data_IF_002753631631
#
_entry.id   IF_002753631631
#
_cell.length_a   1.000
_cell.length_b   1.000
_cell.length_c   1.000
_cell.angle_alpha   90.00
_cell.angle_beta   90.00
_cell.angle_gamma   90.00
#
_symmetry.space_group_name_H-M   'P 1'
#
loop_
_entity.id
_entity.type
_entity.pdbx_description
1 polymer ?
#
# COMPACT_ATOMS: atom_id res chain seq x y z
N UNK A 1 2.80 53.07 -37.14
CA UNK A 1 2.17 51.84 -37.99
C UNK A 1 1.81 50.87 -37.73
N UNK A 2 2.00 50.40 -36.12
CA UNK A 2 0.31 49.90 -35.64
C UNK A 2 0.28 48.60 -36.20
N UNK A 3 0.95 47.88 -34.74
CA UNK A 3 0.74 46.62 -34.84
C UNK A 3 -0.55 46.06 -34.89
N UNK A 4 -1.72 45.00 -35.51
CA UNK A 4 -2.22 44.10 -35.59
C UNK A 4 -2.72 43.14 -34.23
N UNK A 5 -3.38 43.53 -33.01
CA UNK A 5 -3.45 42.37 -32.26
C UNK A 5 -4.83 41.78 -32.41
N UNK A 6 -4.31 40.63 -32.88
CA UNK A 6 -5.28 38.86 -32.66
C UNK A 6 -5.95 39.19 -31.49
N UNK A 7 -7.49 39.25 -31.43
CA UNK A 7 -8.11 39.12 -30.61
C UNK A 7 -8.52 37.80 -30.21
N UNK A 8 -8.64 37.65 -28.65
CA UNK A 8 -8.94 36.05 -28.17
C UNK A 8 -10.63 35.41 -28.59
N UNK A 9 -11.29 36.41 -29.17
CA UNK A 9 -12.24 35.61 -30.15
C UNK A 9 -12.21 34.94 -31.29
N UNK A 10 -11.24 35.41 -31.91
CA UNK A 10 -11.02 34.86 -33.39
C UNK A 10 -10.24 33.35 -33.53
N UNK A 11 -9.43 33.03 -32.63
CA UNK A 11 -8.54 32.02 -31.98
C UNK A 11 -9.49 30.83 -31.52
N UNK A 12 -10.62 31.22 -31.39
CA UNK A 12 -11.80 29.97 -30.93
C UNK A 12 -12.64 29.74 -32.10
N UNK A 13 -12.40 30.61 -33.20
CA UNK A 13 -13.20 30.21 -34.48
C UNK A 13 -12.49 29.17 -35.73
N UNK A 14 -11.53 29.01 -35.36
CA UNK A 14 -10.56 28.04 -35.92
C UNK A 14 -9.92 26.69 -35.99
N UNK A 15 -10.57 25.73 -35.17
CA UNK A 15 -10.15 24.91 -34.65
C UNK A 15 -11.52 23.61 -34.97
N UNK A 16 -12.09 24.04 -34.93
CA UNK A 16 -13.74 23.12 -34.99
C UNK A 16 -14.04 23.29 -36.88
N UNK A 17 -13.12 22.07 -37.74
CA UNK A 17 -13.43 21.30 -38.18
C UNK A 17 -12.42 20.36 -39.09
N UNK A 18 -11.96 19.40 -38.57
CA UNK A 18 -12.14 18.07 -39.66
C UNK A 18 -12.23 16.39 -38.53
N UNK A 19 -13.77 16.30 -39.29
CA UNK A 19 -13.89 14.54 -38.87
C UNK A 19 -13.23 14.28 -39.79
N UNK A 20 -12.22 12.99 -39.96
CA UNK A 20 -11.95 12.20 -40.38
C UNK A 20 -12.12 11.12 -39.73
N UNK A 21 -13.24 9.75 -40.36
CA UNK A 21 -13.99 8.94 -39.88
C UNK A 21 -12.62 8.06 -40.10
N UNK A 22 -11.89 7.13 -39.14
CA UNK A 22 -11.11 5.87 -39.70
C UNK A 22 -11.48 4.83 -38.47
N UNK A 23 -12.58 4.32 -39.15
CA UNK A 23 -12.57 2.94 -38.16
C UNK A 23 -11.18 2.10 -38.35
N UNK A 24 -10.65 1.99 -36.45
CA UNK A 24 -9.53 1.14 -36.28
C UNK A 24 -10.31 0.10 -35.15
N UNK A 25 -10.99 -1.05 -35.11
CA UNK A 25 -10.99 -2.21 -34.56
C UNK A 25 -11.15 -2.03 -33.28
N UNK A 26 -11.89 -2.25 -32.45
CA UNK A 26 -11.93 -2.11 -31.19
C UNK A 26 -11.25 -3.96 -30.97
N UNK A 27 -9.74 -4.35 -30.47
CA UNK A 27 -9.79 -5.50 -29.19
C UNK A 27 -8.28 -4.92 -29.04
N UNK A 28 -8.53 -4.10 -27.56
CA UNK A 28 -7.89 -5.49 -26.35
C UNK A 28 -8.33 -4.39 -25.19
N UNK A 29 -9.83 -4.14 -24.71
CA UNK A 29 -10.39 -3.66 -23.74
C UNK A 29 -9.88 -5.31 -22.57
N UNK A 30 -8.90 -5.01 -21.78
CA UNK A 30 -8.79 -5.98 -21.01
C UNK A 30 -9.46 -5.02 -19.77
N UNK A 31 -9.71 -6.70 -18.85
CA UNK A 31 -10.58 -5.73 -17.69
C UNK A 31 -10.18 -5.11 -16.57
N UNK A 32 -10.65 -3.47 -17.50
CA UNK A 32 -10.22 -2.06 -16.37
C UNK A 32 -10.23 -2.94 -14.81
N UNK A 33 -9.42 -3.23 -14.28
CA UNK A 33 -9.01 -3.23 -12.90
C UNK A 33 -9.51 -2.23 -12.20
N UNK A 34 -11.39 -2.11 -11.56
CA UNK A 34 -11.82 -1.61 -11.15
C UNK A 34 -11.11 -0.38 -9.57
N UNK A 35 -11.09 0.43 -10.56
CA UNK A 35 -10.17 1.63 -9.26
C UNK A 35 -10.94 1.57 -8.10
N UNK A 36 -9.76 0.51 -7.44
CA UNK A 36 -10.04 0.63 -6.04
C UNK A 36 -9.76 1.87 -5.13
N UNK A 37 -10.44 1.90 -4.70
CA UNK A 37 -10.49 3.14 -3.52
C UNK A 37 -9.10 3.23 -2.64
N UNK A 38 -8.85 4.39 -2.31
CA UNK A 38 -6.48 4.91 -2.00
C UNK A 38 -7.00 4.47 -0.80
N UNK A 39 -6.52 3.88 0.14
CA UNK A 39 -6.08 3.67 1.66
C UNK A 39 -5.96 5.04 2.40
N UNK A 40 -6.55 5.25 3.42
CA UNK A 40 -5.86 6.24 4.12
C UNK A 40 -4.97 6.08 5.37
N UNK A 41 -4.12 6.74 5.98
CA UNK A 41 -3.30 6.87 6.43
C UNK A 41 -1.63 6.12 6.21
N UNK A 42 -0.71 5.99 6.85
CA UNK A 42 0.24 5.89 6.77
C UNK A 42 0.69 3.79 6.84
N UNK A 43 0.87 3.68 5.12
CA UNK A 43 0.60 2.21 5.13
C UNK A 43 1.75 0.71 5.60
N UNK A 44 2.50 1.83 5.87
CA UNK A 44 3.63 1.60 6.45
C UNK A 44 4.21 1.35 7.84
N UNK A 45 4.97 0.64 8.90
CA UNK A 45 5.26 1.03 9.94
C UNK A 45 6.83 0.56 9.82
N UNK A 46 7.72 1.38 11.18
CA UNK A 46 9.07 1.06 10.89
C UNK A 46 9.33 0.51 10.75
N UNK A 47 8.71 -0.46 11.59
CA UNK A 47 9.29 -2.16 11.32
C UNK A 47 9.05 -2.58 10.01
N UNK A 48 8.75 -2.42 9.20
CA UNK A 48 8.34 -3.26 7.95
C UNK A 48 7.11 -3.94 8.01
N UNK A 49 6.12 -3.64 9.00
CA UNK A 49 4.26 -4.68 9.13
C UNK A 49 4.04 -3.55 8.36
N UNK A 50 3.03 -3.91 7.00
CA UNK A 50 2.44 -3.42 6.15
C UNK A 50 0.80 -3.05 7.03
N UNK A 51 0.78 -1.68 7.60
CA UNK A 51 -0.74 -1.59 8.39
C UNK A 51 -1.83 -1.71 7.18
N UNK A 52 -1.89 -1.61 5.73
CA UNK A 52 -2.99 -1.93 4.87
C UNK A 52 -3.52 -3.36 5.49
N UNK A 53 -2.60 -4.38 5.80
CA UNK A 53 -3.67 -5.78 6.13
C UNK A 53 -3.87 -5.52 7.89
N UNK A 54 -3.52 -4.42 8.76
CA UNK A 54 -3.43 -4.76 10.17
C UNK A 54 -5.25 -5.16 10.43
N UNK A 55 -5.46 -5.96 10.67
CA UNK A 55 -7.10 -6.01 11.13
C UNK A 55 -7.41 -4.70 12.23
N UNK A 56 -6.68 -4.46 12.96
CA UNK A 56 -6.88 -3.09 13.45
C UNK A 56 -6.97 -2.00 12.82
N UNK A 57 -6.74 -1.14 11.86
CA UNK A 57 -6.75 -0.39 10.58
C UNK A 57 -7.77 -0.27 10.00
N UNK A 58 -8.33 -1.91 9.44
CA UNK A 58 -9.20 -1.92 8.46
C UNK A 58 -10.83 -1.91 9.45
N UNK A 59 -10.61 -2.29 10.58
CA UNK A 59 -11.40 -2.36 11.91
C UNK A 59 -12.32 -3.87 11.57
N UNK A 60 -11.31 -5.14 11.28
CA UNK A 60 -11.40 -6.29 10.95
C UNK A 60 -11.47 -6.99 12.92
N UNK A 61 -10.71 -6.22 13.60
CA UNK A 61 -10.79 -6.89 14.53
C UNK A 61 -11.19 -6.84 16.08
N UNK A 62 -12.66 -6.66 15.59
CA UNK A 62 -13.86 -6.71 16.26
C UNK A 62 -13.95 -6.13 17.47
N UNK A 63 -12.54 -5.47 17.85
CA UNK A 63 -12.60 -3.98 19.43
C UNK A 63 -12.76 -2.74 18.73
N UNK A 64 -12.38 -2.83 17.89
CA UNK A 64 -12.78 -1.08 17.21
C UNK A 64 -13.60 -1.05 16.43
N UNK A 65 -15.05 -0.87 16.88
CA UNK A 65 -16.18 -0.54 16.39
C UNK A 65 -16.18 0.75 15.13
N UNK A 66 -15.02 1.43 14.64
CA UNK A 66 -15.33 2.65 14.35
C UNK A 66 -14.02 2.04 13.29
N UNK A 67 -13.93 1.92 12.27
CA UNK A 67 -13.23 1.51 11.42
C UNK A 67 -12.09 3.09 10.66
N UNK A 68 -11.30 2.87 10.85
CA UNK A 68 -10.59 4.30 10.28
C UNK A 68 -9.86 5.02 11.37
N UNK A 69 -9.78 5.19 12.71
CA UNK A 69 -9.02 6.12 14.01
C UNK A 69 -7.92 5.33 13.79
N UNK A 70 -7.42 4.32 13.56
CA UNK A 70 -5.79 4.33 13.27
C UNK A 70 -5.58 4.69 12.26
N UNK A 71 -4.47 5.18 12.06
CA UNK A 71 -3.45 6.24 10.94
C UNK A 71 -2.43 5.05 10.80
N UNK A 72 -1.95 4.34 11.53
CA UNK A 72 -0.79 3.51 11.34
C UNK A 72 -0.20 3.35 12.30
N UNK A 73 1.03 3.00 12.72
CA UNK A 73 2.10 2.66 13.62
C UNK A 73 2.93 3.88 14.03
N UNK A 74 2.93 5.00 13.06
CA UNK A 74 3.50 5.89 12.59
C UNK A 74 2.97 7.11 13.57
N UNK A 75 1.46 7.00 13.40
CA UNK A 75 0.18 8.12 14.50
C UNK A 75 0.28 7.73 15.82
N UNK A 76 1.06 6.48 16.15
CA UNK A 76 0.55 6.05 17.73
C UNK A 76 1.18 7.23 18.84
N UNK A 77 0.17 7.70 19.55
CA UNK A 77 0.09 9.13 20.98
C UNK A 77 1.36 8.31 21.75
N UNK A 78 1.23 6.94 21.76
CA UNK A 78 2.28 5.89 22.72
C UNK A 78 2.97 5.18 22.27
N UNK A 79 4.53 5.71 21.18
CA UNK A 79 5.26 5.35 19.91
C UNK A 79 6.20 4.26 20.80
N UNK A 80 6.48 2.96 20.48
CA UNK A 80 7.75 1.86 20.67
C UNK A 80 8.75 2.54 20.29
N UNK A 81 9.91 1.89 20.91
CA UNK A 81 11.48 2.16 20.69
C UNK A 81 11.28 2.02 19.38
N UNK A 82 11.07 1.22 18.80
CA UNK A 82 11.73 1.41 16.97
C UNK A 82 11.15 2.49 16.34
N UNK A 83 9.65 2.84 16.59
CA UNK A 83 8.93 3.99 16.22
C UNK A 83 9.64 5.47 16.84
N UNK A 84 10.28 5.59 17.91
CA UNK A 84 11.13 6.35 18.78
C UNK A 84 12.41 6.72 17.90
N UNK A 85 13.04 5.67 17.42
CA UNK A 85 14.36 5.75 16.98
C UNK A 85 14.44 5.98 15.77
N UNK A 86 13.39 4.97 14.77
CA UNK A 86 13.08 5.94 13.29
C UNK A 86 12.90 7.46 13.25
N UNK A 87 12.34 8.10 13.71
CA UNK A 87 11.98 9.02 14.19
C UNK A 87 12.88 10.09 14.22
N UNK A 88 14.07 9.69 15.05
CA UNK A 88 15.06 10.51 15.73
C UNK A 88 16.43 10.21 14.76
N UNK A 89 16.33 9.46 13.65
CA UNK A 89 17.08 8.57 12.93
C UNK A 89 16.63 9.90 11.48
N UNK A 90 15.53 9.98 11.30
CA UNK A 90 14.71 10.40 10.40
C UNK A 90 14.42 9.56 8.95
N UNK A 91 14.27 8.54 9.69
CA UNK A 91 14.01 7.30 8.84
C UNK A 91 12.36 6.80 8.74
N UNK A 92 11.95 6.92 7.50
CA UNK A 92 10.71 6.46 7.37
C UNK A 92 10.71 4.93 7.41
N UNK A 93 11.36 3.96 7.41
CA UNK A 93 11.30 2.49 7.58
C UNK A 93 12.78 2.42 8.05
N UNK A 94 12.62 1.24 8.94
CA UNK A 94 14.11 1.13 9.25
C UNK A 94 15.33 0.46 7.84
N UNK A 95 14.78 -0.16 6.66
CA UNK A 95 15.71 -0.46 5.74
C UNK A 95 16.47 0.55 4.81
N UNK A 96 15.96 2.14 5.28
CA UNK A 96 16.56 3.21 5.11
C UNK A 96 17.75 3.25 6.23
N UNK A 97 17.62 3.16 7.18
CA UNK A 97 19.06 3.45 8.31
C UNK A 97 20.11 2.42 8.00
N UNK A 98 20.75 3.85 7.92
CA UNK A 98 22.67 3.11 7.45
C UNK A 98 23.15 1.88 8.08
N UNK A 99 22.32 1.75 9.66
CA UNK A 99 22.96 0.75 10.73
C UNK A 99 21.87 -0.38 10.41
N UNK A 100 21.02 -0.77 9.22
CA UNK A 100 20.26 -1.65 9.20
C UNK A 100 20.81 -2.79 8.47
N UNK A 101 20.82 -4.16 8.87
CA UNK A 101 20.20 -4.38 9.97
C UNK A 101 21.06 -4.36 11.25
N UNK A 102 19.76 -3.62 12.25
CA UNK A 102 20.69 -3.44 13.64
C UNK A 102 20.28 -4.47 14.36
N UNK A 103 20.34 -4.37 16.25
CA UNK A 103 20.30 -5.33 17.26
C UNK A 103 19.04 -5.47 17.39
N UNK A 104 18.64 -4.21 17.58
CA UNK A 104 17.14 -3.65 17.81
C UNK A 104 15.82 -4.01 16.65
N UNK A 105 16.51 -4.26 15.61
CA UNK A 105 15.31 -4.61 14.56
C UNK A 105 15.13 -5.94 14.08
N UNK A 106 16.35 -6.61 14.47
CA UNK A 106 16.76 -8.51 14.41
C UNK A 106 15.56 -8.88 15.94
N UNK A 107 16.03 -8.25 17.17
CA UNK A 107 15.54 -8.68 18.06
C UNK A 107 13.98 -8.66 17.79
N UNK A 108 13.70 -7.61 17.12
CA UNK A 108 12.06 -7.31 17.18
C UNK A 108 11.20 -8.48 16.63
N UNK A 109 11.82 -8.65 15.46
CA UNK A 109 11.28 -9.67 14.56
C UNK A 109 12.06 -11.44 14.86
N UNK A 110 12.87 -11.50 15.99
CA UNK A 110 13.26 -12.75 16.16
C UNK A 110 11.64 -13.24 17.56
N UNK A 111 11.40 -14.40 16.95
CA UNK A 111 10.29 -15.50 17.52
C UNK A 111 8.93 -14.62 17.59
N UNK A 112 8.90 -13.76 16.48
CA UNK A 112 7.62 -13.41 16.64
C UNK A 112 6.30 -13.68 16.13
N UNK A 113 5.02 -13.51 16.34
CA UNK A 113 4.09 -13.56 15.55
C UNK A 113 4.29 -13.41 13.94
N UNK A 114 3.65 -14.44 13.27
CA UNK A 114 4.03 -14.22 11.45
C UNK A 114 3.63 -12.95 11.03
N UNK A 115 2.99 -11.70 11.26
CA UNK A 115 3.31 -10.96 10.95
C UNK A 115 4.80 -10.33 10.94
N UNK A 116 5.24 -10.32 12.12
CA UNK A 116 6.92 -9.76 12.92
C UNK A 116 7.96 -10.58 11.38
N UNK A 117 7.52 -11.91 11.36
CA UNK A 117 8.64 -12.67 10.76
C UNK A 117 8.15 -11.93 9.27
N UNK A 118 6.92 -12.06 8.69
CA UNK A 118 6.26 -11.33 6.84
C UNK A 118 7.56 -9.65 7.40
N UNK A 119 7.25 -8.79 8.67
CA UNK A 119 7.58 -7.64 8.57
C UNK A 119 9.57 -7.72 8.52
N UNK A 120 10.02 -8.88 8.79
CA UNK A 120 11.41 -8.84 8.38
C UNK A 120 11.78 -9.19 7.27
N UNK A 121 11.28 -9.60 6.41
CA UNK A 121 11.57 -10.34 4.72
C UNK A 121 10.97 -8.60 4.38
N UNK A 122 9.54 -7.90 4.45
CA UNK A 122 9.14 -6.90 4.09
C UNK A 122 10.49 -5.83 3.75
N UNK A 123 11.33 -5.61 5.44
CA UNK A 123 12.18 -4.34 5.23
C UNK A 123 13.57 -5.22 4.58
N UNK A 124 13.46 -6.19 4.06
CA UNK A 124 14.64 -6.74 2.94
C UNK A 124 14.10 -6.42 1.39
N UNK A 125 13.13 -6.95 1.63
CA UNK A 125 12.28 -6.45 -0.02
C UNK A 125 12.82 -4.63 -0.26
N UNK A 126 11.66 -3.80 0.69
CA UNK A 126 11.91 -2.28 0.98
C UNK A 126 13.10 -1.96 0.33
N UNK A 127 14.23 -2.43 1.01
CA UNK A 127 15.43 -2.43 0.74
C UNK A 127 15.83 -2.48 -0.86
N UNK A 128 15.77 -3.72 -1.15
CA UNK A 128 15.96 -3.95 -2.64
C UNK A 128 15.09 -3.18 -3.78
N UNK A 129 14.14 -3.07 -3.67
CA UNK A 129 13.22 -2.23 -4.53
C UNK A 129 12.49 -1.23 -4.14
N UNK A 130 12.81 -0.74 -3.18
CA UNK A 130 12.41 0.60 -2.55
C UNK A 130 10.47 1.00 -2.17
N UNK A 131 10.30 1.60 -1.49
CA UNK A 131 9.32 1.44 -0.81
C UNK A 131 8.05 1.91 -1.23
N UNK A 132 7.95 2.77 -2.38
CA UNK A 132 6.79 3.25 -3.34
C UNK A 132 6.55 1.89 -4.56
N UNK A 133 7.13 0.92 -4.82
CA UNK A 133 6.93 -0.08 -5.54
C UNK A 133 6.59 -1.39 -4.40
N UNK A 134 7.09 -1.53 -3.55
CA UNK A 134 6.54 -2.33 -2.75
C UNK A 134 5.08 -2.20 -1.92
N UNK A 135 4.70 -0.78 -1.59
CA UNK A 135 3.60 -0.55 -1.26
C UNK A 135 2.47 -1.03 -2.32
N UNK A 136 2.73 -0.20 -3.79
CA UNK A 136 1.71 -0.99 -4.43
C UNK A 136 1.61 -2.56 -4.43
N UNK A 137 2.65 -3.44 -4.44
CA UNK A 137 2.94 -4.60 -4.64
C UNK A 137 2.01 -5.28 -2.94
N UNK A 138 2.25 -4.80 -1.71
CA UNK A 138 1.35 -4.65 -0.73
C UNK A 138 -0.24 -5.06 -0.85
N UNK A 139 -0.53 -3.27 -1.05
CA UNK A 139 -2.02 -2.88 -1.49
C UNK A 139 -2.66 -4.63 -2.47
N UNK A 140 -1.84 -4.33 -3.29
CA UNK A 140 -2.44 -5.74 -4.30
C UNK A 140 -2.58 -6.91 -3.52
N UNK A 141 -1.70 -7.23 -2.88
CA UNK A 141 -2.00 -8.59 -2.42
C UNK A 141 -2.53 -8.66 -0.86
N UNK A 142 -2.92 -7.34 -0.40
CA UNK A 142 -3.77 -7.55 0.72
C UNK A 142 -5.77 -7.06 0.67
N UNK A 143 -5.74 -7.30 -0.98
CA UNK A 143 -7.48 -7.00 -1.58
C UNK A 143 -8.16 -8.05 -1.93
N UNK A 144 -9.47 -8.28 -1.60
CA UNK A 144 -10.05 -9.70 -1.82
C UNK A 144 -9.58 -9.54 -3.11
N UNK A 145 -9.21 -10.57 -3.86
CA UNK A 145 -8.72 -10.94 -5.62
C UNK A 145 -11.43 -10.93 -5.97
N UNK A 146 -11.95 -10.99 -5.67
CA UNK A 146 -13.31 -10.75 -6.11
C UNK A 146 -13.33 -9.90 -6.00
N UNK A 147 -13.46 -8.71 -5.24
CA UNK A 147 -14.05 -7.52 -4.64
C UNK A 147 -13.33 -6.42 -4.61
N UNK A 148 -11.96 -6.71 -4.58
CA UNK A 148 -11.47 -5.92 -4.70
C UNK A 148 -11.15 -4.68 -3.07
N UNK A 149 -11.92 -5.23 -2.34
CA UNK A 149 -12.11 -4.59 -0.70
C UNK A 149 -10.63 -5.19 0.39
N UNK A 150 -9.96 -4.32 0.70
CA UNK A 150 -9.67 -4.44 1.69
C UNK A 150 -9.58 -6.01 2.77
N UNK A 151 -9.00 -6.63 2.88
CA UNK A 151 -8.54 -8.03 3.97
C UNK A 151 -7.59 -7.92 4.81
N UNK A 152 -8.02 -8.58 5.76
CA UNK A 152 -6.88 -8.45 7.28
C UNK A 152 -6.20 -9.29 7.10
N UNK A 153 -4.60 -9.70 7.88
CA UNK A 153 -3.81 -10.69 7.30
C UNK A 153 -3.98 -11.90 7.70
N UNK A 154 -5.11 -12.43 8.58
CA UNK A 154 -5.44 -13.20 9.47
C UNK A 154 -6.97 -13.93 8.92
N UNK A 155 -7.53 -12.87 8.04
CA UNK A 155 -8.81 -13.57 7.54
C UNK A 155 -8.97 -14.18 6.93
N UNK A 156 -9.62 -15.47 6.47
CA UNK A 156 -9.69 -16.78 5.62
C UNK A 156 -10.45 -16.48 4.37
N UNK A 157 -11.80 -15.84 5.01
CA UNK A 157 -12.56 -15.11 4.36
C UNK A 157 -12.88 -13.83 3.91
N UNK A 158 -13.73 -13.24 3.01
CA UNK A 158 -13.50 -11.85 2.28
C UNK A 158 -15.16 -11.35 3.45
N UNK A 159 -15.02 -10.69 4.32
CA UNK A 159 -16.10 -10.21 4.77
C UNK A 159 -17.19 -9.64 4.24
N UNK A 160 -16.69 -8.94 2.98
CA UNK A 160 -17.74 -8.42 1.85
C UNK A 160 -18.71 -9.55 1.02
N UNK A 161 -17.78 -10.17 0.70
CA UNK A 161 -18.29 -11.21 -0.36
C UNK A 161 -18.22 -12.40 -0.14
N UNK A 162 -17.23 -13.36 0.91
CA UNK A 162 -17.23 -14.64 1.27
C UNK A 162 -16.04 -15.37 0.49
N UNK A 163 -15.52 -14.63 -0.65
CA UNK A 163 -14.60 -15.26 -1.21
C UNK A 163 -13.58 -15.96 -0.22
N UNK A 164 -12.94 -17.13 -0.07
CA UNK A 164 -11.47 -17.40 0.37
C UNK A 164 -10.41 -16.65 0.33
N UNK A 165 -9.43 -16.63 1.50
CA UNK A 165 -8.50 -15.59 1.21
C UNK A 165 -7.09 -16.39 2.31
N UNK A 166 -6.26 -16.21 1.68
CA UNK A 166 -4.78 -16.54 1.92
C UNK A 166 -4.24 -16.01 2.95
N UNK A 167 -4.04 -15.95 4.07
CA UNK A 167 -3.60 -15.56 5.11
C UNK A 167 -2.03 -15.18 5.14
N UNK A 168 -1.35 -14.59 6.15
CA UNK A 168 -0.23 -13.90 6.41
C UNK A 168 0.68 -15.00 6.60
N UNK A 169 -0.21 -16.51 7.82
CA UNK A 169 0.45 -17.62 8.11
C UNK A 169 1.17 -18.66 6.66
N UNK A 170 0.05 -18.80 5.99
CA UNK A 170 0.34 -19.31 4.50
C UNK A 170 1.52 -18.96 3.62
N UNK A 171 1.58 -17.42 3.83
CA UNK A 171 2.70 -16.63 3.02
C UNK A 171 4.25 -16.81 3.73
N UNK A 172 3.88 -16.40 5.31
CA UNK A 172 5.51 -17.35 5.92
C UNK A 172 5.92 -18.70 5.72
N UNK A 173 4.75 -19.80 5.64
CA UNK A 173 4.84 -20.96 5.23
C UNK A 173 5.56 -21.07 3.52
N UNK A 174 4.74 -20.55 3.06
CA UNK A 174 4.89 -20.63 1.09
C UNK A 174 6.42 -20.16 0.85
N UNK A 175 7.07 -19.02 1.33
CA UNK A 175 8.32 -18.36 1.16
C UNK A 175 9.52 -19.04 2.55
N UNK A 176 9.28 -19.80 3.04
CA UNK A 176 10.19 -20.20 4.04
C UNK A 176 10.47 -19.80 4.77
N UNK A 177 9.86 -18.60 5.63
CA UNK A 177 10.35 -17.57 6.33
C UNK A 177 9.94 -18.15 7.97
N UNK A 178 11.11 -17.20 8.66
CA UNK A 178 11.26 -17.80 10.37
C UNK A 178 11.93 -18.95 10.47
N UNK A 179 12.54 -19.73 9.29
CA UNK A 179 13.15 -20.37 10.14
C UNK A 179 14.69 -20.54 10.49
#
# INVERSE_FOLDING_TARGET
MSGERITRREFVKSSGRTIVAAAFLAAFAGPVVAATEPRKGKLVAACGIYCGSCPVMIGDDGANKKPGKCTGCAGKKNPCNILKCAKKNNVEVCSLCKKYPCAEIKSFHANGKPYKIMAAHNLDVIKEQGLAKWLVEQDARWRCPKCGKPVAWDAKACKKCGAALKTIDEDVVAMNLGK
#
